data_IF_638731234238
#
_entry.id   IF_638731234238
#
_cell.length_a   1.000
_cell.length_b   1.000
_cell.length_c   1.000
_cell.angle_alpha   90.00
_cell.angle_beta   90.00
_cell.angle_gamma   90.00
#
_symmetry.space_group_name_H-M   'P 1'
#
loop_
_entity.id
_entity.type
_entity.pdbx_description
1 polymer ?
#
# COMPACT_ATOMS: atom_id res chain seq x y z
N UNK A 1 -11.43 21.33 -13.96
CA UNK A 1 -10.75 19.94 -14.41
C UNK A 1 -10.70 19.29 -15.54
N UNK A 2 -9.82 19.03 -16.45
CA UNK A 2 -10.25 18.30 -17.88
C UNK A 2 -9.91 16.78 -17.34
N UNK A 3 -11.25 16.08 -17.66
CA UNK A 3 -11.24 14.49 -17.22
C UNK A 3 -9.60 13.73 -17.84
N UNK A 4 -8.70 14.44 -18.33
CA UNK A 4 -7.52 13.85 -19.06
C UNK A 4 -6.39 13.80 -17.91
N UNK A 5 -6.75 15.11 -17.34
CA UNK A 5 -5.26 15.79 -16.21
C UNK A 5 -6.53 15.51 -14.52
N UNK A 6 -7.27 14.68 -14.59
CA UNK A 6 -8.02 14.40 -13.42
C UNK A 6 -7.35 13.46 -12.55
N UNK A 7 -6.47 12.39 -13.39
CA UNK A 7 -6.07 11.24 -12.73
C UNK A 7 -4.54 11.57 -13.16
N UNK A 8 -3.89 12.33 -13.69
CA UNK A 8 -2.45 12.38 -14.17
C UNK A 8 -1.55 13.42 -12.05
N UNK A 9 -0.41 12.29 -12.74
CA UNK A 9 0.32 12.23 -11.65
C UNK A 9 1.78 13.38 -11.73
N UNK A 10 1.81 14.23 -12.88
CA UNK A 10 2.90 14.83 -13.25
C UNK A 10 3.35 15.72 -12.26
N UNK A 11 5.07 15.53 -12.49
CA UNK A 11 5.32 16.46 -10.98
C UNK A 11 5.53 15.80 -9.48
N UNK A 12 4.46 14.91 -9.56
CA UNK A 12 4.56 14.30 -7.95
C UNK A 12 5.86 12.89 -7.87
N UNK A 13 6.35 13.07 -7.27
CA UNK A 13 6.88 11.90 -6.44
C UNK A 13 6.46 10.96 -5.54
N UNK A 14 6.30 9.59 -5.93
CA UNK A 14 5.49 8.31 -5.24
C UNK A 14 7.09 8.04 -4.61
N UNK A 15 6.48 7.23 -3.55
CA UNK A 15 7.67 6.61 -2.51
C UNK A 15 6.61 5.33 -1.96
N UNK A 16 6.93 3.71 -2.25
CA UNK A 16 6.25 2.93 -2.40
C UNK A 16 7.07 1.68 -1.84
N UNK A 17 6.86 1.95 -0.39
CA UNK A 17 7.16 0.86 0.40
C UNK A 17 7.02 -0.77 0.24
N UNK A 18 7.54 -1.92 -0.34
CA UNK A 18 7.53 -3.32 -0.92
C UNK A 18 7.27 -2.80 -2.45
N UNK A 19 8.08 -1.97 -3.38
CA UNK A 19 7.11 -1.44 -4.53
C UNK A 19 8.58 -3.09 -5.66
N UNK A 20 8.95 -3.72 -5.25
CA UNK A 20 10.06 -4.35 -6.14
C UNK A 20 8.73 -5.48 -6.68
N UNK A 21 7.78 -6.20 -6.09
CA UNK A 21 6.83 -7.27 -6.64
C UNK A 21 5.69 -6.83 -6.04
N UNK A 22 4.27 -7.92 -6.57
CA UNK A 22 3.25 -7.95 -6.81
C UNK A 22 2.50 -6.55 -6.38
N UNK A 23 1.37 -6.28 -5.21
CA UNK A 23 0.53 -4.94 -5.05
C UNK A 23 1.76 -3.68 -5.41
N UNK A 24 2.65 -3.86 -4.36
CA UNK A 24 3.47 -2.81 -4.64
C UNK A 24 4.38 -2.29 -6.36
N UNK A 25 4.55 -3.52 -6.95
CA UNK A 25 5.21 -3.29 -8.15
C UNK A 25 4.08 -2.61 -9.21
N UNK A 26 2.94 -3.19 -9.06
CA UNK A 26 1.91 -2.96 -9.90
C UNK A 26 1.31 -1.66 -9.79
N UNK A 27 0.83 -1.01 -8.35
CA UNK A 27 0.86 0.23 -7.81
C UNK A 27 2.00 1.79 -8.64
N UNK A 28 3.49 0.85 -8.45
CA UNK A 28 4.24 1.84 -9.02
C UNK A 28 4.53 1.89 -10.51
N UNK A 29 3.72 1.04 -10.92
CA UNK A 29 3.39 0.65 -12.70
C UNK A 29 2.58 1.51 -12.99
N UNK A 30 1.09 1.69 -12.42
CA UNK A 30 0.19 2.24 -12.45
C UNK A 30 0.44 4.37 -12.19
N UNK A 31 1.17 4.05 -11.21
CA UNK A 31 1.71 5.49 -11.16
C UNK A 31 2.51 6.44 -11.52
N UNK A 32 3.45 5.30 -12.43
CA UNK A 32 4.37 5.92 -13.51
C UNK A 32 3.64 6.07 -15.19
N UNK A 33 3.07 5.54 -15.00
CA UNK A 33 2.39 5.59 -16.22
C UNK A 33 1.07 6.94 -15.89
N UNK A 34 0.50 7.33 -14.89
CA UNK A 34 0.14 8.44 -14.44
C UNK A 34 0.44 9.43 -14.30
N UNK A 35 2.05 9.40 -14.98
CA UNK A 35 3.20 10.68 -14.90
C UNK A 35 3.88 11.00 -13.90
N UNK A 36 4.21 10.34 -12.71
CA UNK A 36 4.69 10.24 -10.75
C UNK A 36 6.11 9.78 -11.63
N UNK A 37 6.82 10.50 -10.81
CA UNK A 37 8.26 9.54 -10.80
C UNK A 37 7.87 8.59 -9.61
N UNK A 38 8.19 7.47 -9.81
CA UNK A 38 8.35 6.28 -8.75
C UNK A 38 9.50 6.02 -8.25
N UNK A 39 9.55 5.57 -7.05
CA UNK A 39 10.73 5.27 -6.17
C UNK A 39 10.13 4.14 -5.39
N UNK A 40 10.90 3.02 -5.70
CA UNK A 40 10.27 1.80 -5.11
C UNK A 40 11.49 1.42 -3.96
N UNK A 41 10.79 1.30 -2.73
CA UNK A 41 12.11 0.47 -1.46
C UNK A 41 11.57 -0.75 -1.19
N UNK A 42 12.86 -1.60 -0.56
CA UNK A 42 12.73 -2.31 -0.05
C UNK A 42 13.74 -3.16 0.08
N UNK A 43 13.57 -4.10 0.91
CA UNK A 43 15.09 -4.68 1.60
C UNK A 43 15.92 -6.07 0.80
N UNK A 44 15.51 -6.21 -0.45
CA UNK A 44 16.45 -7.12 -1.90
C UNK A 44 16.82 -5.89 -2.63
N UNK A 45 17.68 -6.25 -3.63
CA UNK A 45 17.97 -5.06 -4.28
C UNK A 45 17.75 -5.85 -5.85
N UNK A 46 17.57 -6.92 -6.33
CA UNK A 46 17.64 -7.35 -7.41
C UNK A 46 16.16 -7.56 -8.15
N UNK A 47 14.70 -7.68 -6.67
CA UNK A 47 13.78 -7.60 -7.32
C UNK A 47 13.40 -5.65 -7.49
N UNK A 48 13.84 -5.02 -6.77
CA UNK A 48 13.78 -3.65 -7.13
C UNK A 48 14.55 -3.00 -8.26
N UNK A 49 15.61 -3.61 -8.64
CA UNK A 49 16.14 -3.36 -10.11
C UNK A 49 15.07 -3.46 -10.96
N UNK A 50 14.66 -5.37 -10.97
CA UNK A 50 13.82 -5.57 -12.25
C UNK A 50 12.41 -4.96 -12.06
N UNK A 51 12.13 -4.37 -10.91
CA UNK A 51 11.05 -3.31 -10.92
C UNK A 51 11.19 -2.17 -11.65
N UNK A 52 12.34 -1.63 -11.66
CA UNK A 52 12.69 -0.63 -12.13
C UNK A 52 13.03 -0.95 -13.90
N UNK A 53 13.54 -1.87 -14.27
CA UNK A 53 13.81 -1.95 -15.40
C UNK A 53 12.79 -2.41 -16.28
N UNK A 54 11.37 -2.74 -15.38
CA UNK A 54 9.99 -2.91 -16.13
C UNK A 54 8.72 -1.78 -16.25
N UNK A 55 9.53 -1.00 -14.92
CA UNK A 55 8.75 0.48 -14.80
C UNK A 55 9.11 1.35 -16.15
N UNK A 56 10.94 1.53 -16.51
CA UNK A 56 11.58 2.03 -17.23
C UNK A 56 12.04 3.53 -16.45
N UNK A 57 12.52 4.62 -17.43
CA UNK A 57 12.87 5.92 -17.00
C UNK A 57 12.28 6.69 -15.68
N UNK A 58 10.84 6.41 -15.39
CA UNK A 58 10.18 7.02 -13.94
C UNK A 58 10.64 6.45 -13.02
N UNK A 59 11.44 4.84 -13.05
CA UNK A 59 11.32 4.50 -11.56
C UNK A 59 12.68 4.74 -10.91
N UNK A 60 13.21 4.81 -9.95
CA UNK A 60 14.15 4.41 -8.98
C UNK A 60 14.53 3.54 -7.79
N UNK A 61 15.26 3.14 -7.39
CA UNK A 61 15.23 1.85 -6.02
C UNK A 61 15.86 2.55 -5.14
N UNK A 62 15.67 2.32 -4.25
CA UNK A 62 15.96 2.37 -2.59
C UNK A 62 16.18 1.30 -2.03
N UNK A 63 17.62 0.80 -1.48
CA UNK A 63 17.85 -0.60 -0.65
C UNK A 63 17.46 -0.04 0.99
N UNK A 64 16.30 -0.19 1.50
CA UNK A 64 16.13 -0.30 3.16
C UNK A 64 15.20 -1.13 3.58
N UNK A 65 15.50 -1.20 5.28
CA UNK A 65 14.58 -2.37 5.76
C UNK A 65 14.32 -1.23 6.57
N UNK A 66 12.75 -0.73 6.18
CA UNK A 66 11.87 0.21 6.83
C UNK A 66 11.91 0.08 8.62
N UNK A 67 11.87 -1.52 8.48
CA UNK A 67 11.43 -1.79 10.48
C UNK A 67 13.26 -1.29 11.08
N UNK A 68 14.15 -0.57 10.07
CA UNK A 68 15.42 -0.08 11.27
C UNK A 68 15.49 1.32 10.93
N UNK A 69 14.77 2.08 12.33
CA UNK A 69 14.52 3.38 11.84
C UNK A 69 15.62 4.14 11.71
N UNK A 70 16.83 3.64 11.85
CA UNK A 70 17.58 4.58 12.29
C UNK A 70 18.16 4.93 10.66
N UNK A 71 17.98 3.98 9.83
CA UNK A 71 18.35 3.86 8.16
C UNK A 71 17.54 5.11 7.55
N UNK A 72 16.08 5.16 8.35
CA UNK A 72 14.73 5.73 7.28
C UNK A 72 15.25 7.09 6.85
N UNK A 73 15.73 8.18 7.35
CA UNK A 73 15.98 8.92 7.34
C UNK A 73 16.59 9.61 6.29
N UNK A 74 17.96 8.83 6.68
CA UNK A 74 18.83 9.01 5.18
C UNK A 74 18.43 8.06 3.83
N UNK A 75 17.66 7.45 4.05
CA UNK A 75 16.99 7.01 2.93
C UNK A 75 16.06 8.44 2.30
N UNK A 76 15.28 8.77 2.99
CA UNK A 76 14.51 10.07 2.46
C UNK A 76 15.17 10.78 1.85
N UNK A 77 16.18 11.30 2.52
CA UNK A 77 17.11 12.65 2.04
C UNK A 77 17.82 12.16 0.94
N UNK A 78 18.12 10.95 0.48
CA UNK A 78 18.57 10.68 -0.56
C UNK A 78 17.86 10.46 -1.84
N UNK A 79 16.33 10.26 -1.39
CA UNK A 79 15.16 9.97 -2.42
C UNK A 79 14.80 11.88 -2.36
N UNK A 80 14.99 12.36 -1.71
CA UNK A 80 14.95 13.89 -2.11
C UNK A 80 15.86 14.66 -2.74
N UNK A 81 16.80 14.39 -2.77
CA UNK A 81 17.67 14.96 -3.25
C UNK A 81 17.59 14.88 -4.52
N UNK A 82 17.28 13.20 -5.18
CA UNK A 82 17.68 12.77 -6.69
C UNK A 82 16.09 13.02 -6.99
N UNK A 83 14.69 12.69 -6.53
CA UNK A 83 13.76 12.72 -6.92
C UNK A 83 12.84 14.05 -6.59
N UNK A 84 13.19 15.13 -5.88
CA UNK A 84 12.49 15.63 -5.16
C UNK A 84 11.68 15.51 -4.26
N UNK A 85 10.88 16.09 -3.12
CA UNK A 85 10.27 16.06 -2.22
C UNK A 85 9.05 14.60 -2.89
N UNK A 86 9.03 13.95 -1.67
CA UNK A 86 8.12 12.68 -1.39
C UNK A 86 6.77 13.62 -1.45
N UNK A 87 5.66 13.28 -2.37
CA UNK A 87 4.37 14.47 -2.20
C UNK A 87 3.26 12.83 -2.01
N UNK A 88 3.94 11.40 -2.50
CA UNK A 88 2.84 10.22 -2.48
C UNK A 88 3.19 9.38 -1.59
N UNK A 89 2.81 8.83 -0.58
CA UNK A 89 3.32 7.85 0.72
C UNK A 89 2.59 6.74 -0.05
N UNK A 90 3.30 5.05 -0.27
CA UNK A 90 2.27 4.50 -0.24
C UNK A 90 2.76 3.32 0.79
N UNK A 91 2.50 3.21 1.85
CA UNK A 91 2.70 2.02 3.08
C UNK A 91 1.99 0.74 2.59
N UNK A 92 3.25 0.29 1.63
CA UNK A 92 2.35 -1.32 1.22
C UNK A 92 3.38 -2.49 2.01
N UNK A 93 4.55 -1.82 1.95
CA UNK A 93 5.53 -3.01 2.47
C UNK A 93 4.84 -4.22 3.65
N UNK A 94 4.56 -5.12 3.55
CA UNK A 94 4.42 -6.13 4.79
C UNK A 94 4.88 -7.63 4.94
N UNK A 95 4.74 -8.24 5.67
CA UNK A 95 4.43 -9.72 6.14
C UNK A 95 3.46 -10.36 6.17
N UNK A 96 3.28 -11.88 5.50
CA UNK A 96 1.68 -12.61 6.17
C UNK A 96 2.17 -13.47 7.41
N UNK A 97 1.06 -13.82 8.27
CA UNK A 97 1.85 -14.47 9.31
C UNK A 97 0.30 -15.46 9.29
N UNK A 98 -0.04 -16.57 8.61
CA UNK A 98 -1.10 -17.62 8.37
C UNK A 98 -0.90 -18.74 9.74
N UNK A 99 -1.16 -18.71 10.99
CA UNK A 99 -0.87 -19.56 12.10
C UNK A 99 -2.51 -19.63 12.53
N UNK A 100 -2.69 -20.27 13.70
CA UNK A 100 -3.96 -20.82 14.64
C UNK A 100 -3.32 -19.65 15.74
N UNK A 101 -4.70 -19.05 16.18
CA UNK A 101 -4.29 -17.70 17.39
C UNK A 101 -3.56 -18.31 18.39
N UNK A 102 -4.13 -19.82 19.05
CA UNK A 102 -3.13 -20.54 20.15
C UNK A 102 -1.60 -20.77 19.53
N UNK A 103 -1.28 -20.85 18.73
CA UNK A 103 0.17 -20.86 17.49
C UNK A 103 0.64 -19.63 17.67
N UNK A 104 0.11 -18.38 17.92
CA UNK A 104 0.72 -17.39 17.31
C UNK A 104 1.78 -16.80 18.66
N UNK A 105 2.88 -17.29 18.78
CA UNK A 105 3.19 -16.37 19.99
C UNK A 105 3.49 -14.91 19.68
N UNK A 106 3.71 -14.34 20.91
CA UNK A 106 3.55 -12.64 21.49
C UNK A 106 4.58 -12.03 20.21
N UNK A 107 6.03 -12.96 20.22
CA UNK A 107 6.89 -12.34 19.44
C UNK A 107 7.07 -11.80 17.71
N UNK A 108 6.52 -13.24 17.26
CA UNK A 108 5.98 -13.25 16.06
C UNK A 108 4.39 -12.44 16.00
N UNK A 109 3.89 -12.18 16.53
CA UNK A 109 2.98 -10.76 16.25
C UNK A 109 3.43 -9.81 16.74
N UNK A 110 4.44 -9.69 17.19
CA UNK A 110 4.79 -8.33 17.42
C UNK A 110 5.96 -8.12 16.20
N UNK A 111 6.06 -8.52 15.21
CA UNK A 111 6.97 -9.07 14.54
C UNK A 111 6.08 -8.36 13.08
N UNK A 112 4.94 -8.66 12.89
CA UNK A 112 3.91 -8.41 12.08
C UNK A 112 3.47 -7.08 12.28
N UNK A 113 3.09 -6.61 13.63
CA UNK A 113 3.33 -5.36 13.87
C UNK A 113 4.33 -4.20 13.84
N UNK A 114 5.28 -4.25 13.82
CA UNK A 114 6.77 -3.87 13.49
C UNK A 114 6.69 -3.39 12.45
N UNK A 115 6.73 -4.81 11.16
CA UNK A 115 6.68 -4.46 10.03
C UNK A 115 5.65 -3.29 9.47
N UNK A 116 4.07 -3.59 9.60
CA UNK A 116 3.21 -3.05 8.95
C UNK A 116 2.82 -1.60 9.68
N UNK A 117 2.93 -1.83 11.37
CA UNK A 117 2.25 -0.91 11.48
C UNK A 117 3.44 0.55 11.99
N UNK A 118 4.83 -0.39 12.98
CA UNK A 118 5.37 1.03 13.28
C UNK A 118 6.03 1.33 12.24
N UNK A 119 6.74 0.89 11.56
CA UNK A 119 7.30 0.98 10.24
C UNK A 119 6.43 1.97 9.47
N UNK A 120 5.37 1.47 9.07
CA UNK A 120 4.61 2.80 8.23
C UNK A 120 4.44 3.98 8.84
N UNK A 121 4.28 3.87 10.56
CA UNK A 121 3.60 5.22 11.03
C UNK A 121 5.01 5.96 11.39
N UNK A 122 6.14 5.70 11.35
CA UNK A 122 7.67 5.88 11.03
C UNK A 122 7.80 7.34 9.87
N UNK A 123 7.61 6.11 8.84
CA UNK A 123 7.87 6.80 7.50
C UNK A 123 7.37 8.05 7.59
N UNK A 124 5.85 7.24 7.40
CA UNK A 124 4.48 8.19 7.48
C UNK A 124 4.64 9.86 8.23
N UNK A 125 5.26 9.64 9.93
CA UNK A 125 5.47 11.23 10.62
C UNK A 125 6.86 11.84 9.93
N UNK A 126 8.02 11.09 8.90
CA UNK A 126 8.98 11.50 8.41
C UNK A 126 8.48 12.44 7.14
N UNK A 127 7.63 12.33 6.48
CA UNK A 127 7.07 12.24 4.89
C UNK A 127 6.11 13.72 5.29
N UNK A 128 4.95 13.76 6.78
CA UNK A 128 3.78 14.36 6.45
C UNK A 128 4.77 15.89 6.63
N UNK A 129 5.42 16.67 7.82
CA UNK A 129 6.24 17.33 7.63
C UNK A 129 6.51 18.72 6.21
N UNK A 130 6.94 17.62 5.19
CA UNK A 130 7.15 18.53 4.24
C UNK A 130 5.97 18.87 2.88
N UNK A 131 4.90 17.71 3.30
CA UNK A 131 3.76 17.73 2.65
C UNK A 131 2.70 18.59 3.34
N UNK A 132 3.00 18.66 4.64
CA UNK A 132 2.34 20.01 4.90
C UNK A 132 2.88 21.39 4.86
N UNK A 133 3.97 21.49 4.61
CA UNK A 133 4.65 22.65 4.65
C UNK A 133 4.76 23.09 2.65
N UNK A 134 4.28 21.70 2.09
CA UNK A 134 4.00 22.57 0.87
C UNK A 134 2.34 22.53 0.65
N UNK A 135 1.69 22.40 1.62
CA UNK A 135 0.03 22.41 1.38
C UNK A 135 -0.56 20.86 0.63
N UNK A 136 0.40 20.61 0.68
CA UNK A 136 0.09 19.25 -0.88
C UNK A 136 0.96 17.48 -0.69
N UNK A 137 -0.53 16.94 -1.01
CA UNK A 137 0.32 15.27 -0.36
C UNK A 137 -0.80 14.53 -0.37
N UNK A 138 -0.20 13.27 -0.43
CA UNK A 138 -1.49 12.22 -0.43
C UNK A 138 -0.10 10.76 0.18
N UNK A 139 -0.89 10.41 1.32
CA UNK A 139 -0.34 8.69 2.01
C UNK A 139 -1.59 7.87 1.82
N UNK A 140 -0.92 7.24 1.31
CA UNK A 140 -2.05 5.87 1.42
C UNK A 140 -1.44 4.18 2.08
N UNK A 141 -2.43 3.45 3.01
CA UNK A 141 -2.55 2.96 3.45
C UNK A 141 -2.91 1.71 2.59
N UNK A 142 -1.80 0.58 2.78
CA UNK A 142 -2.56 -0.58 1.50
C UNK A 142 -3.20 -1.46 2.99
N UNK A 143 -4.27 -1.34 3.48
CA UNK A 143 -5.10 -2.48 4.31
C UNK A 143 -5.03 -3.75 3.57
N UNK A 144 -6.56 -4.46 3.73
CA UNK A 144 -6.72 -5.59 3.35
C UNK A 144 -8.42 -5.69 3.60
N UNK A 145 -9.11 -7.02 3.23
CA UNK A 145 -10.29 -7.12 3.65
C UNK A 145 -10.47 -7.80 4.72
N UNK A 146 -9.15 -8.75 5.17
CA UNK A 146 -9.04 -9.18 6.78
C UNK A 146 -9.12 -7.90 7.76
N UNK A 147 -9.15 -6.46 7.66
CA UNK A 147 -9.48 -5.16 8.29
C UNK A 147 -10.76 -5.38 8.35
N UNK A 148 -11.58 -5.73 7.44
CA UNK A 148 -12.93 -5.52 7.33
C UNK A 148 -14.05 -6.81 7.88
N UNK A 149 -13.73 -7.98 7.91
CA UNK A 149 -14.20 -8.91 7.63
C UNK A 149 -13.27 -10.16 8.40
N UNK A 150 -13.85 -10.79 8.99
CA UNK A 150 -13.09 -12.04 9.68
C UNK A 150 -12.44 -13.19 9.16
N UNK A 151 -11.20 -12.91 9.39
CA UNK A 151 -10.25 -14.20 8.23
C UNK A 151 -9.98 -15.10 9.47
N UNK A 152 -10.11 -16.55 9.31
CA UNK A 152 -9.70 -17.04 10.20
C UNK A 152 -7.65 -17.64 10.06
N UNK A 153 -7.47 -17.69 11.00
CA UNK A 153 -5.77 -18.10 11.09
C UNK A 153 -4.79 -16.62 10.65
N UNK A 154 -5.43 -15.67 11.05
CA UNK A 154 -4.23 -14.06 10.66
C UNK A 154 -4.61 -13.02 11.36
N UNK A 155 -4.66 -13.90 12.87
CA UNK A 155 -4.67 -12.89 13.95
C UNK A 155 -3.99 -11.26 13.95
N UNK A 156 -2.32 -11.88 13.56
CA UNK A 156 -1.81 -10.78 14.06
C UNK A 156 -1.61 -9.80 12.51
N UNK A 157 -2.03 -10.45 11.47
CA UNK A 157 -2.17 -9.51 10.39
C UNK A 157 -3.17 -8.85 10.48
N UNK A 158 -4.35 -9.29 10.66
CA UNK A 158 -5.47 -9.24 10.53
C UNK A 158 -5.69 -7.65 11.64
N UNK A 159 -4.54 -8.17 12.85
CA UNK A 159 -4.49 -6.75 14.17
C UNK A 159 -4.22 -5.92 13.40
N UNK A 160 -2.64 -5.75 12.58
CA UNK A 160 -1.91 -4.79 11.54
C UNK A 160 -2.50 -3.99 10.80
N UNK A 161 -3.38 -4.82 9.73
CA UNK A 161 -4.62 -4.12 8.97
C UNK A 161 -5.32 -3.48 9.45
N UNK A 162 -6.23 -3.54 10.48
CA UNK A 162 -7.22 -3.13 10.94
C UNK A 162 -6.53 -1.31 11.89
N UNK A 163 -4.84 -1.83 12.22
CA UNK A 163 -4.62 -0.74 12.90
C UNK A 163 -4.57 0.46 11.99
N UNK A 164 -4.62 0.04 10.50
CA UNK A 164 -4.32 1.10 9.45
C UNK A 164 -6.05 1.93 9.47
N UNK A 165 -7.01 1.47 10.01
CA UNK A 165 -8.52 2.18 10.35
C UNK A 165 -8.38 3.20 10.83
N UNK A 166 -8.01 3.31 12.18
CA UNK A 166 -7.23 4.24 13.24
C UNK A 166 -6.58 5.02 12.60
N UNK A 167 -5.12 4.72 12.19
CA UNK A 167 -4.46 5.39 11.66
C UNK A 167 -4.68 6.83 10.94
N UNK A 168 -5.50 6.05 9.59
CA UNK A 168 -6.76 6.94 8.52
C UNK A 168 -7.32 7.56 9.17
N UNK A 169 -7.99 7.61 9.94
CA UNK A 169 -8.75 8.23 10.46
C UNK A 169 -8.51 9.97 11.70
N UNK A 170 -7.58 9.21 11.62
CA UNK A 170 -7.00 10.46 13.09
C UNK A 170 -5.69 11.10 11.98
N UNK A 171 -5.14 10.67 11.12
CA UNK A 171 -4.20 11.20 10.49
C UNK A 171 -4.90 12.22 8.95
N UNK A 172 -5.87 11.81 8.80
CA UNK A 172 -6.71 12.63 7.95
C UNK A 172 -7.62 13.95 8.90
N UNK A 173 -8.06 13.87 10.26
CA UNK A 173 -8.40 15.03 11.26
C UNK A 173 -7.34 15.64 10.93
N UNK A 174 -6.16 15.57 11.61
CA UNK A 174 -4.56 16.21 12.01
C UNK A 174 -4.32 16.88 10.58
N UNK A 175 -3.92 16.21 8.87
CA UNK A 175 -3.34 17.03 8.06
C UNK A 175 -4.19 17.68 7.14
N UNK A 176 -5.81 17.04 7.07
CA UNK A 176 -6.27 17.83 6.13
C UNK A 176 -5.90 19.52 5.85
N UNK A 177 -6.16 20.17 6.95
CA UNK A 177 -6.40 21.61 6.73
C UNK A 177 -5.30 22.07 6.21
N UNK A 178 -4.17 20.99 5.89
CA UNK A 178 -3.12 21.75 5.40
C UNK A 178 -2.99 21.20 3.70
N UNK A 179 -3.83 20.52 3.26
CA UNK A 179 -3.92 20.40 1.80
C UNK A 179 -3.24 18.59 1.87
N UNK A 180 -3.62 17.85 2.91
CA UNK A 180 -2.64 16.56 2.96
C UNK A 180 -4.11 15.33 2.82
N UNK A 181 -3.88 14.48 2.21
CA UNK A 181 -5.08 13.62 2.47
C UNK A 181 -4.41 12.10 2.88
N UNK A 182 -5.16 11.33 3.13
CA UNK A 182 -4.53 10.25 4.08
C UNK A 182 -5.56 8.68 4.19
N UNK A 183 -5.95 7.86 3.15
CA UNK A 183 -6.69 6.83 2.60
C UNK A 183 -6.00 5.83 2.95
N UNK A 184 -7.02 4.73 3.11
CA UNK A 184 -6.51 3.39 2.40
C UNK A 184 -6.84 2.24 1.65
N UNK A 185 -6.55 1.62 1.11
CA UNK A 185 -6.73 0.60 -0.07
C UNK A 185 -7.10 -0.59 1.00
N UNK A 186 -8.36 -1.31 0.90
CA UNK A 186 -8.78 -2.91 1.20
C UNK A 186 -8.88 -3.71 0.47
N UNK A 187 -7.54 -4.18 -0.73
CA UNK A 187 -7.53 -5.42 -0.96
C UNK A 187 -8.06 -6.79 -0.98
N UNK A 188 -9.28 -7.48 -1.72
CA UNK A 188 -9.42 -8.10 -1.87
C UNK A 188 -8.12 -9.50 -2.33
N UNK A 189 -9.01 -10.64 -3.04
CA UNK A 189 -8.50 -11.62 -3.26
C UNK A 189 -7.68 -11.60 -4.75
N UNK A 190 -6.49 -11.20 -4.37
CA UNK A 190 -5.85 -10.28 -6.08
C UNK A 190 -4.88 -11.84 -6.50
N UNK A 191 -5.02 -11.90 -7.75
CA UNK A 191 -4.36 -12.93 -8.56
C UNK A 191 -2.64 -13.04 -7.97
N UNK A 192 -2.16 -13.48 -7.57
CA UNK A 192 -0.55 -12.95 -7.45
C UNK A 192 0.71 -14.36 -7.19
N UNK A 193 1.51 -14.58 -7.61
CA UNK A 193 2.67 -15.58 -7.59
C UNK A 193 2.28 -16.24 -5.47
N UNK A 194 2.17 -15.07 -4.88
CA UNK A 194 2.04 -15.61 -3.83
C UNK A 194 0.63 -16.42 -3.40
N UNK A 195 -0.71 -16.30 -3.94
CA UNK A 195 -1.89 -16.37 -3.70
C UNK A 195 -2.39 -17.37 -4.47
N UNK A 196 -1.44 -17.87 -5.63
CA UNK A 196 -1.32 -18.96 -6.55
C UNK A 196 -0.54 -19.93 -5.66
N UNK A 197 0.50 -19.88 -5.07
CA UNK A 197 0.95 -20.61 -4.26
C UNK A 197 0.24 -21.03 -3.06
N UNK A 198 -0.20 -20.44 -2.46
CA UNK A 198 -1.31 -20.26 -1.11
C UNK A 198 -2.49 -21.11 -1.34
N UNK A 199 -3.09 -21.34 -2.87
CA UNK A 199 -4.15 -22.20 -2.57
C UNK A 199 -4.39 -23.07 -3.90
N UNK A 200 -2.86 -23.44 -4.12
CA UNK A 200 -2.11 -24.67 -5.62
C UNK A 200 -2.59 -25.57 -4.86
N UNK A 201 -3.68 -26.45 -5.23
CA UNK A 201 -4.23 -27.80 -4.83
C UNK A 201 -5.29 -27.80 -3.78
N UNK A 202 -6.03 -26.73 -3.36
CA UNK A 202 -7.14 -26.73 -2.31
C UNK A 202 -8.09 -25.89 -3.02
N UNK A 203 -9.23 -26.53 -4.22
CA UNK A 203 -10.06 -26.25 -4.96
C UNK A 203 -11.35 -25.83 -4.47
N UNK A 204 -11.19 -26.35 -3.10
CA UNK A 204 -12.53 -26.53 -2.62
C UNK A 204 -12.21 -24.87 -1.75
N UNK A 205 -11.32 -24.52 -1.45
CA UNK A 205 -11.01 -23.23 -0.55
C UNK A 205 -10.89 -21.78 -1.78
N UNK A 206 -10.73 -22.34 -3.48
CA UNK A 206 -11.03 -21.59 -4.21
C UNK A 206 -12.21 -21.10 -4.38
N UNK A 207 -13.05 -22.41 -4.75
CA UNK A 207 -14.59 -22.36 -4.75
C UNK A 207 -14.99 -20.92 -4.14
N UNK A 208 -14.82 -21.39 -2.51
CA UNK A 208 -15.47 -20.48 -1.22
C UNK A 208 -15.18 -19.75 -1.56
N UNK A 209 -13.82 -18.90 -2.22
CA UNK A 209 -13.39 -18.04 -2.42
C UNK A 209 -14.54 -16.51 -3.18
N UNK A 210 -14.46 -17.61 -4.35
CA UNK A 210 -15.30 -17.33 -5.78
C UNK A 210 -16.62 -17.38 -5.07
N UNK A 211 -17.25 -18.44 -4.59
CA UNK A 211 -19.00 -18.19 -4.10
C UNK A 211 -18.96 -16.55 -3.33
N UNK A 212 -18.08 -16.20 -2.40
CA UNK A 212 -18.05 -15.08 -1.82
C UNK A 212 -18.00 -13.96 -2.35
N UNK A 213 -17.09 -13.54 -3.45
CA UNK A 213 -16.89 -12.36 -4.67
C UNK A 213 -18.27 -12.40 -5.15
N UNK A 214 -18.80 -11.11 -5.10
CA UNK A 214 -20.02 -10.64 -6.33
C UNK A 214 -19.51 -10.90 -7.52
N UNK A 215 -18.26 -10.46 -7.87
CA UNK A 215 -17.45 -11.06 -9.21
C UNK A 215 -17.35 -12.26 -9.40
N UNK A 216 -17.02 -12.81 -8.77
CA UNK A 216 -17.06 -14.27 -9.08
C UNK A 216 -15.29 -14.44 -9.69
N UNK A 217 -14.74 -13.56 -9.70
CA UNK A 217 -13.13 -13.65 -10.00
C UNK A 217 -12.14 -12.99 -9.23
N UNK A 218 -10.85 -13.43 -9.55
CA UNK A 218 -9.76 -12.74 -8.43
C UNK A 218 -9.78 -11.38 -9.52
N UNK A 219 -9.44 -10.26 -8.63
CA UNK A 219 -8.30 -9.42 -8.65
C UNK A 219 -7.45 -9.18 -9.48
N UNK A 220 -7.01 -8.63 -10.40
CA UNK A 220 -5.70 -8.30 -11.10
C UNK A 220 -4.95 -7.34 -9.91
N UNK A 221 -3.64 -7.43 -10.00
CA UNK A 221 -2.95 -6.53 -9.22
C UNK A 221 -2.93 -4.90 -9.86
N UNK A 222 -3.02 -4.69 -11.27
CA UNK A 222 -3.43 -3.23 -11.55
C UNK A 222 -4.88 -2.75 -11.01
N UNK A 223 -6.10 -3.24 -10.80
CA UNK A 223 -6.86 -3.02 -9.95
C UNK A 223 -6.83 -2.14 -8.87
N UNK A 224 -5.59 -2.74 -8.21
CA UNK A 224 -5.50 -2.31 -6.87
C UNK A 224 -4.21 -0.83 -7.65
N UNK A 225 -3.70 -1.10 -8.32
CA UNK A 225 -2.78 0.03 -9.16
C UNK A 225 -3.35 1.25 -9.09
N UNK A 226 -4.42 1.01 -10.41
CA UNK A 226 -5.63 2.34 -10.61
C UNK A 226 -6.33 2.59 -9.31
N UNK A 227 -6.38 2.61 -8.33
CA UNK A 227 -7.58 2.76 -7.25
C UNK A 227 -6.35 3.22 -6.51
N UNK A 228 -5.12 3.43 -6.42
CA UNK A 228 -3.95 4.11 -5.97
C UNK A 228 -3.69 5.59 -6.49
N UNK A 229 -3.79 5.28 -7.93
CA UNK A 229 -3.81 6.27 -8.91
C UNK A 229 -4.78 7.24 -8.72
N UNK A 230 -6.24 6.65 -8.82
CA UNK A 230 -7.69 7.28 -8.21
C UNK A 230 -7.01 8.46 -6.94
N UNK A 231 -7.30 7.49 -5.99
CA UNK A 231 -6.39 8.26 -4.39
C UNK A 231 -5.30 9.04 -4.23
N UNK A 232 -4.27 8.89 -5.49
CA UNK A 232 -3.32 9.91 -5.00
C UNK A 232 -3.44 11.02 -5.68
N UNK A 233 -4.27 11.10 -6.89
CA UNK A 233 -4.66 12.24 -7.86
C UNK A 233 -5.34 13.38 -7.71
N UNK A 234 -5.49 14.33 -8.49
CA UNK A 234 -6.59 15.50 -8.13
C UNK A 234 -7.97 15.45 -7.94
N UNK A 235 -8.29 13.79 -9.07
CA UNK A 235 -10.01 13.21 -8.82
C UNK A 235 -9.99 12.65 -7.51
N UNK A 236 -9.14 12.87 -6.63
CA UNK A 236 -9.85 12.58 -5.09
C UNK A 236 -9.45 13.91 -4.24
N UNK A 237 -9.34 14.99 -4.82
CA UNK A 237 -9.19 15.90 -3.80
C UNK A 237 -9.78 16.49 -2.71
N UNK A 238 -11.02 16.08 -2.71
CA UNK A 238 -12.32 16.28 -1.61
C UNK A 238 -12.51 14.51 -0.46
N UNK A 239 -11.29 13.27 -1.09
CA UNK A 239 -11.40 12.38 -0.55
C UNK A 239 -10.39 11.85 0.31
N UNK A 240 -10.79 12.15 1.88
CA UNK A 240 -9.69 11.89 3.08
C UNK A 240 -10.40 11.14 3.99
N UNK A 241 -9.64 10.56 4.74
CA UNK A 241 -10.00 9.24 5.57
C UNK A 241 -11.23 8.40 5.37
N UNK A 242 -11.13 7.86 4.25
CA UNK A 242 -11.66 6.25 3.35
C UNK A 242 -10.88 5.48 3.62
N UNK A 243 -11.47 4.54 3.43
CA UNK A 243 -10.92 2.88 3.68
C UNK A 243 -11.71 2.34 2.19
N UNK A 244 -10.99 2.48 0.84
CA UNK A 244 -11.29 1.76 0.21
C UNK A 244 -11.31 0.50 -0.83
N UNK A 245 -12.25 -0.25 -0.31
CA UNK A 245 -12.22 -1.45 -0.54
C UNK A 245 -11.87 -1.83 -2.27
N UNK A 246 -11.07 -2.92 -2.62
CA UNK A 246 -10.90 -3.32 -4.20
C UNK A 246 -10.69 -4.87 -3.82
N UNK A 247 -11.81 -5.24 -4.14
CA UNK A 247 -12.40 -7.07 -3.80
C UNK A 247 -13.17 -7.24 -4.18
N UNK A 248 -13.78 -7.13 -5.05
CA UNK A 248 -15.06 -7.45 -6.14
C UNK A 248 -16.02 -7.75 -5.63
N UNK A 249 -16.31 -6.86 -4.12
CA UNK A 249 -17.72 -7.13 -3.49
C UNK A 249 -17.46 -8.54 -2.42
N UNK A 250 -16.62 -9.00 -2.17
CA UNK A 250 -16.17 -9.69 -1.57
C UNK A 250 -16.36 -9.05 0.33
N UNK A 251 -16.55 -8.08 0.62
CA UNK A 251 -16.43 -7.94 1.82
C UNK A 251 -18.13 -7.71 1.98
N UNK A 252 -19.00 -7.41 1.18
CA UNK A 252 -20.21 -7.15 1.01
C UNK A 252 -20.94 -8.44 1.14
N UNK A 253 -20.49 -9.89 0.82
CA UNK A 253 -21.01 -10.62 0.23
C UNK A 253 -21.30 -11.67 1.56
N UNK A 254 -22.39 -12.25 1.62
CA UNK A 254 -22.62 -12.95 2.86
C UNK A 254 -22.95 -14.79 2.75
#
# INVERSE_FOLDING_TARGET
MDANQAFRLDGETALITGGGSGLGLAMASAMAKAGARVVVVGRREEPLRQACDEIGAAASAEVCDITRFDGVEAMLARVNDRCGPVSILVNNAGVHLKKPAVETSVEAFAKVLDTHVLAAHNLTRLVLPGMMAARHGSVLFIASMASLVGLSQVVAYAAAKSAYLGMVRTLSMEVASHGVRVNAIAPGFIDSAMMRKALAGDDARVAKILSRTAMERFGDADDVGWAAVYLASPAARFVTGVVLPVDGGFSQGF
#
